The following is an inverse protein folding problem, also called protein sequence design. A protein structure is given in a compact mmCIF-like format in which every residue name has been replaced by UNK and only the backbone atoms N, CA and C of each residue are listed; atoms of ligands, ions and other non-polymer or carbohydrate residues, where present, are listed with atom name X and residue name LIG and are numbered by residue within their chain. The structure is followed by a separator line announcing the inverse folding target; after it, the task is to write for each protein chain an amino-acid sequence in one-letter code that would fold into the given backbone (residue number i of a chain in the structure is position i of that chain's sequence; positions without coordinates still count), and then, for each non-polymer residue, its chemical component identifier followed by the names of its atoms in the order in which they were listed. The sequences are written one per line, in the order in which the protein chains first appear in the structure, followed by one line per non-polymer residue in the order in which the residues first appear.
data_IF_736666112859
#
_entry.id   IF_736666112859
#
_cell.length_a   1.000
_cell.length_b   1.000
_cell.length_c   1.000
_cell.angle_alpha   90.00
_cell.angle_beta   90.00
_cell.angle_gamma   90.00
#
_symmetry.space_group_name_H-M   'P 1'
#
loop_
_entity.id
_entity.type
_entity.pdbx_description
1 polymer ?
#
# COMPACT_ATOMS: atom_id res chain seq x y z
N UNK A 1 -16.48 -21.03 17.33
CA UNK A 1 -16.37 -20.15 18.90
C UNK A 1 -16.81 -18.57 17.96
N UNK A 2 -17.17 -17.98 19.19
CA UNK A 2 -17.59 -16.66 18.85
C UNK A 2 -16.36 -15.52 18.72
N UNK A 3 -15.56 -15.59 18.63
CA UNK A 3 -14.32 -15.01 18.86
C UNK A 3 -13.42 -14.76 17.44
N UNK A 4 -13.01 -14.01 16.63
CA UNK A 4 -12.13 -14.62 15.77
C UNK A 4 -11.43 -13.27 15.68
N UNK A 5 -10.18 -13.30 14.64
CA UNK A 5 -8.72 -12.71 14.55
C UNK A 5 -8.70 -12.25 12.82
N UNK A 6 -8.44 -11.40 12.70
CA UNK A 6 -7.63 -11.38 11.14
C UNK A 6 -7.07 -10.08 11.47
N UNK A 7 -6.00 -10.58 10.53
CA UNK A 7 -4.70 -9.59 10.56
C UNK A 7 -4.69 -8.79 9.10
N UNK A 8 -4.30 -7.42 9.69
CA UNK A 8 -4.40 -6.16 8.49
C UNK A 8 -2.90 -5.65 9.08
N UNK A 9 -3.19 -4.41 8.13
CA UNK A 9 -2.11 -3.24 8.27
C UNK A 9 -2.81 -1.66 8.08
N UNK A 10 -1.87 -1.26 8.89
CA UNK A 10 -2.35 0.66 8.75
C UNK A 10 -1.39 0.97 8.15
N UNK A 11 -1.67 2.42 6.89
CA UNK A 11 -0.81 3.10 6.31
C UNK A 11 -0.47 4.43 7.62
N UNK A 12 1.26 4.45 7.91
CA UNK A 12 1.85 5.46 8.55
C UNK A 12 2.86 5.92 7.51
N UNK A 13 2.64 6.95 6.67
CA UNK A 13 3.57 7.28 5.54
C UNK A 13 4.62 5.52 4.73
N UNK A 14 5.39 5.49 4.52
CA UNK A 14 5.89 4.19 4.43
C UNK A 14 6.13 3.15 5.48
N UNK A 15 5.36 3.19 6.06
CA UNK A 15 6.09 1.75 7.03
C UNK A 15 4.36 1.34 7.46
N UNK A 16 3.75 -0.05 7.62
CA UNK A 16 2.67 -0.59 7.56
C UNK A 16 2.87 -1.33 9.19
N UNK A 17 2.65 -0.74 10.14
CA UNK A 17 1.99 -1.24 11.57
C UNK A 17 1.16 -2.41 11.49
N UNK A 18 1.42 -3.01 11.84
CA UNK A 18 0.08 -4.24 12.19
C UNK A 18 -0.84 -4.21 13.00
N UNK A 19 -2.21 -4.48 12.65
CA UNK A 19 -3.40 -4.15 12.80
C UNK A 19 -3.91 -5.25 13.26
N UNK A 20 -4.75 -5.79 14.11
CA UNK A 20 -5.82 -6.59 14.51
C UNK A 20 -6.50 -6.61 14.14
N UNK A 21 -8.02 -7.33 13.49
CA UNK A 21 -9.69 -6.71 13.26
C UNK A 21 -9.55 -8.19 14.39
N UNK A 22 -10.49 -7.79 15.36
CA UNK A 22 -10.78 -8.83 16.70
C UNK A 22 -12.61 -8.81 16.19
N UNK A 23 -13.36 -10.14 16.17
CA UNK A 23 -14.73 -9.45 15.98
C UNK A 23 -15.48 -10.70 17.04
N UNK A 24 -16.26 -10.46 17.80
CA UNK A 24 -17.05 -11.52 18.90
C UNK A 24 -18.84 -11.31 18.73
N UNK A 25 -18.83 -12.19 18.33
CA UNK A 25 -20.55 -12.03 18.06
C UNK A 25 -21.14 -13.06 19.48
N UNK A 26 -22.02 -11.71 20.16
CA UNK A 26 -23.25 -12.25 21.01
C UNK A 26 -24.63 -11.98 20.93
N UNK A 27 -25.36 -12.87 21.81
CA UNK A 27 -26.66 -12.77 21.64
C UNK A 27 -27.12 -11.18 21.79
N UNK A 28 -28.11 -11.20 21.22
CA UNK A 28 -29.23 -10.47 21.40
C UNK A 28 -29.68 -9.86 20.14
N UNK A 29 -30.05 -8.71 20.00
CA UNK A 29 -30.55 -7.72 18.65
C UNK A 29 -29.35 -7.60 18.47
N UNK A 30 -29.57 -7.57 16.57
CA UNK A 30 -28.61 -7.10 15.42
C UNK A 30 -28.02 -5.62 15.85
N UNK A 31 -26.61 -5.63 15.89
CA UNK A 31 -25.89 -4.30 16.23
C UNK A 31 -24.70 -4.44 15.83
N UNK A 32 -24.25 -3.92 14.87
CA UNK A 32 -22.26 -4.21 14.81
C UNK A 32 -21.94 -2.96 15.62
N UNK A 33 -20.82 -2.64 16.65
CA UNK A 33 -20.61 -1.47 17.47
C UNK A 33 -18.90 -1.90 16.60
N UNK A 34 -18.10 -0.81 15.97
CA UNK A 34 -17.02 -0.53 15.68
C UNK A 34 -15.74 0.01 16.69
N UNK A 35 -15.17 -0.48 17.68
CA UNK A 35 -14.04 -0.20 18.78
C UNK A 35 -12.76 0.30 17.84
N UNK A 36 -12.00 1.07 18.91
CA UNK A 36 -10.83 1.11 18.73
C UNK A 36 -10.58 2.74 17.99
N UNK A 37 -11.09 3.83 17.77
CA UNK A 37 -11.41 5.26 17.20
C UNK A 37 -11.30 5.02 15.74
N UNK A 38 -11.92 4.46 15.14
CA UNK A 38 -11.76 4.40 13.80
C UNK A 38 -12.70 5.96 13.13
N UNK A 39 -11.81 6.16 11.88
CA UNK A 39 -12.42 7.42 11.03
C UNK A 39 -13.93 7.11 10.73
N UNK A 40 -14.40 8.04 10.30
CA UNK A 40 -15.97 8.38 9.52
C UNK A 40 -16.13 7.54 8.44
N UNK A 41 -15.12 7.28 7.74
CA UNK A 41 -14.88 6.26 6.40
C UNK A 41 -14.83 5.28 6.82
N UNK A 42 -13.94 4.53 8.11
CA UNK A 42 -13.89 3.39 8.64
C UNK A 42 -15.32 3.18 9.01
N UNK A 43 -16.34 3.97 10.01
CA UNK A 43 -17.93 3.75 10.42
C UNK A 43 -18.26 3.67 9.10
N UNK A 44 -18.45 4.04 8.36
CA UNK A 44 -19.03 3.77 6.83
C UNK A 44 -18.81 2.56 6.32
N UNK A 45 -17.55 1.91 6.33
CA UNK A 45 -17.46 0.85 6.08
C UNK A 45 -18.53 -0.69 7.02
N UNK A 46 -19.43 -0.12 7.77
CA UNK A 46 -20.76 -1.38 8.86
C UNK A 46 -21.74 -1.38 7.38
N UNK A 47 -22.05 -0.62 6.62
CA UNK A 47 -23.25 -0.88 5.70
C UNK A 47 -22.58 -1.40 4.39
N UNK A 48 -21.39 -1.27 3.82
CA UNK A 48 -20.66 -1.66 2.73
C UNK A 48 -20.27 -3.10 2.98
N UNK A 49 -19.74 -3.16 4.33
CA UNK A 49 -19.25 -4.50 4.27
C UNK A 49 -20.39 -5.58 4.76
N UNK A 50 -21.66 -5.17 5.14
CA UNK A 50 -22.75 -5.58 5.47
C UNK A 50 -23.21 -6.49 3.88
N UNK A 51 -23.86 -4.99 2.72
CA UNK A 51 -24.05 -5.07 1.73
C UNK A 51 -23.15 -5.95 1.34
N UNK A 52 -21.51 -6.18 1.07
CA UNK A 52 -20.98 -6.85 0.56
C UNK A 52 -21.27 -8.79 1.01
N UNK A 53 -21.39 -8.83 1.81
CA UNK A 53 -21.57 -10.26 2.69
C UNK A 53 -22.96 -10.80 1.84
N UNK A 54 -24.03 -10.02 2.08
CA UNK A 54 -25.17 -10.44 1.46
C UNK A 54 -25.03 -10.49 0.51
N UNK A 55 -24.78 -9.91 -0.68
CA UNK A 55 -25.04 -9.76 -2.23
C UNK A 55 -23.97 -11.27 -2.62
N UNK A 56 -22.85 -11.34 -1.70
CA UNK A 56 -21.94 -12.48 -2.36
C UNK A 56 -22.59 -13.76 -1.93
N UNK A 57 -23.88 -13.90 -1.54
CA UNK A 57 -24.59 -15.04 -1.22
C UNK A 57 -24.24 -15.34 0.11
N UNK A 58 -23.57 -14.97 1.11
CA UNK A 58 -23.37 -15.07 2.02
C UNK A 58 -24.18 -14.75 3.36
N UNK A 59 -23.85 -15.62 4.51
CA UNK A 59 -24.71 -15.39 6.05
C UNK A 59 -24.11 -14.79 6.30
N UNK A 60 -25.18 -13.22 6.60
CA UNK A 60 -24.44 -12.06 7.58
C UNK A 60 -25.75 -12.58 9.26
N UNK A 61 -24.64 -12.58 10.51
CA UNK A 61 -25.46 -13.11 11.61
C UNK A 61 -26.47 -11.83 12.31
N UNK A 62 -28.01 -12.44 12.86
CA UNK A 62 -28.26 -11.70 13.03
C UNK A 62 -27.92 -11.65 14.34
N UNK A 63 -27.13 -11.06 15.15
CA UNK A 63 -26.29 -11.20 16.11
C UNK A 63 -25.98 -9.80 16.82
N UNK A 64 -25.76 -9.62 17.94
CA UNK A 64 -24.54 -8.44 18.47
C UNK A 64 -23.06 -8.77 17.97
N UNK A 65 -22.65 -7.82 16.94
CA UNK A 65 -21.12 -7.62 16.64
C UNK A 65 -20.77 -6.85 17.24
N UNK A 66 -19.53 -7.26 17.94
CA UNK A 66 -18.30 -6.60 18.31
C UNK A 66 -17.19 -5.82 17.71
N UNK A 67 -16.90 -5.18 16.95
CA UNK A 67 -15.43 -5.50 16.32
C UNK A 67 -14.68 -4.47 16.89
N UNK A 68 -13.18 -4.93 17.29
CA UNK A 68 -12.72 -3.80 17.64
C UNK A 68 -10.79 -4.03 16.80
N UNK A 69 -10.86 -2.66 16.59
CA UNK A 69 -9.46 -2.29 15.12
C UNK A 69 -8.07 -2.04 15.92
N UNK A 70 -7.27 -3.10 16.90
CA UNK A 70 -6.20 -2.45 17.58
C UNK A 70 -4.82 -2.23 16.77
N UNK A 71 -4.08 -1.70 17.21
CA UNK A 71 -4.15 -0.63 18.59
C UNK A 71 -4.81 0.54 18.53
N UNK A 72 -5.02 1.01 18.89
CA UNK A 72 -5.99 2.49 19.14
C UNK A 72 -5.60 3.67 18.74
N UNK A 73 -4.12 3.66 18.90
CA UNK A 73 -3.24 5.41 18.58
C UNK A 73 -2.86 5.39 17.04
N UNK A 74 -2.93 4.05 16.45
CA UNK A 74 -2.60 3.88 15.03
C UNK A 74 -3.74 5.16 14.00
N UNK A 75 -3.60 5.73 13.33
CA UNK A 75 -4.65 6.33 12.07
C UNK A 75 -5.30 4.89 11.11
N UNK A 76 -6.65 4.77 11.29
CA UNK A 76 -7.02 3.94 10.54
C UNK A 76 -8.19 4.63 9.52
N UNK A 77 -7.66 5.16 8.60
CA UNK A 77 -8.80 5.41 7.61
C UNK A 77 -8.97 4.75 6.36
N UNK A 78 -9.73 5.02 5.69
CA UNK A 78 -9.89 4.67 4.48
C UNK A 78 -10.76 3.09 4.26
N UNK A 79 -11.63 2.45 3.20
CA UNK A 79 -11.65 1.51 2.97
C UNK A 79 -11.03 0.03 3.11
N UNK A 80 -9.73 0.04 3.25
CA UNK A 80 -8.47 -1.03 3.56
C UNK A 80 -8.79 -2.42 4.27
N UNK A 81 -9.49 -1.71 5.25
CA UNK A 81 -9.82 -3.06 6.28
C UNK A 81 -11.32 -3.25 6.11
N UNK A 82 -12.21 -3.08 5.30
CA UNK A 82 -13.51 -3.65 4.65
C UNK A 82 -13.01 -5.74 4.87
N UNK A 83 -12.53 -5.75 4.17
CA UNK A 83 -12.01 -7.19 4.02
C UNK A 83 -11.53 -7.76 5.09
N UNK A 84 -11.06 -7.74 5.80
CA UNK A 84 -10.67 -7.67 7.58
C UNK A 84 -11.77 -7.70 8.00
N UNK A 85 -12.39 -6.78 8.10
CA UNK A 85 -13.73 -6.64 8.78
C UNK A 85 -14.95 -7.86 8.52
N UNK A 86 -15.08 -7.77 7.16
CA UNK A 86 -15.70 -8.93 6.51
C UNK A 86 -14.96 -10.25 7.11
N UNK A 87 -14.53 -10.94 6.85
CA UNK A 87 -13.62 -12.40 7.18
C UNK A 87 -13.97 -11.87 8.48
N UNK A 88 -13.61 -10.86 9.54
CA UNK A 88 -13.59 -11.34 10.75
C UNK A 88 -15.03 -11.79 11.12
N UNK A 89 -16.24 -11.57 10.28
CA UNK A 89 -17.64 -11.50 10.79
C UNK A 89 -17.66 -12.88 10.48
N UNK A 90 -17.45 -13.14 9.12
CA UNK A 90 -17.80 -14.40 8.89
C UNK A 90 -17.06 -15.66 9.51
N UNK A 91 -15.80 -15.86 9.68
CA UNK A 91 -14.93 -16.62 10.87
C UNK A 91 -15.46 -16.84 11.85
N UNK A 92 -16.09 -15.42 12.85
CA UNK A 92 -16.75 -15.56 13.80
C UNK A 92 -18.39 -16.57 13.93
N UNK A 93 -18.43 -16.23 12.64
CA UNK A 93 -19.81 -16.82 12.09
C UNK A 93 -19.78 -18.71 12.22
N UNK A 94 -18.48 -18.76 11.99
CA UNK A 94 -17.81 -20.05 11.35
C UNK A 94 -17.98 -20.40 9.98
N UNK A 95 -18.36 -19.37 9.35
CA UNK A 95 -18.61 -19.80 7.70
C UNK A 95 -16.64 -19.98 7.15
N UNK A 96 -15.66 -19.13 8.00
CA UNK A 96 -14.59 -19.17 7.81
C UNK A 96 -13.95 -19.87 8.61
N UNK A 97 -12.66 -20.85 8.37
CA UNK A 97 -12.01 -21.36 9.30
C UNK A 97 -10.84 -20.29 9.89
N UNK A 98 -10.79 -19.83 11.37
CA UNK A 98 -9.65 -19.13 11.78
C UNK A 98 -8.46 -19.48 11.88
N UNK A 99 -8.09 -21.00 11.55
CA UNK A 99 -6.92 -21.77 11.15
C UNK A 99 -6.09 -20.77 9.82
N UNK A 100 -7.16 -21.17 8.92
CA UNK A 100 -6.64 -20.22 7.76
C UNK A 100 -6.27 -18.50 7.55
N UNK A 101 -7.01 -18.08 8.59
CA UNK A 101 -7.11 -17.07 8.38
C UNK A 101 -5.72 -16.42 9.00
N UNK A 102 -5.31 -17.28 10.32
CA UNK A 102 -4.28 -16.64 10.78
C UNK A 102 -2.96 -16.63 10.33
N UNK A 103 -2.85 -17.43 8.61
CA UNK A 103 -1.74 -17.33 8.46
C UNK A 103 -2.02 -16.07 7.19
N UNK A 104 -2.71 -15.59 7.11
CA UNK A 104 -2.70 -14.86 6.17
C UNK A 104 -3.06 -13.49 6.41
N UNK A 105 -2.47 -12.14 6.17
CA UNK A 105 -3.01 -10.65 6.33
C UNK A 105 -3.48 -9.99 5.00
N UNK A 106 -4.84 -9.17 5.94
CA UNK A 106 -5.94 -8.72 4.07
C UNK A 106 -5.86 -7.58 4.31
N UNK A 107 -5.62 -6.45 2.85
CA UNK A 107 -6.15 -5.69 2.76
C UNK A 107 -7.31 -5.32 1.50
N UNK A 108 -7.91 -4.76 1.82
CA UNK A 108 -8.93 -3.93 0.26
C UNK A 108 -10.14 -3.43 0.73
N UNK A 109 -10.60 -2.77 0.05
CA UNK A 109 -11.99 -2.31 -0.07
C UNK A 109 -13.01 -3.14 -0.47
N UNK A 110 -14.08 -3.27 0.08
CA UNK A 110 -15.23 -4.20 -0.46
C UNK A 110 -16.34 -3.09 -1.41
N UNK A 111 -16.54 -2.83 -2.37
CA UNK A 111 -18.21 -2.53 -3.13
C UNK A 111 -19.01 -3.58 -2.69
N UNK A 112 -20.28 -2.83 -2.95
CA UNK A 112 -21.53 -3.19 -2.41
C UNK A 112 -21.92 -4.82 -2.54
N UNK A 113 -21.26 -5.05 -4.26
CA UNK A 113 -21.15 -6.56 -4.71
C UNK A 113 -20.44 -7.57 -4.11
N UNK A 114 -19.65 -6.78 -3.37
CA UNK A 114 -18.25 -8.21 -3.03
C UNK A 114 -17.09 -8.44 -3.72
N UNK A 115 -17.10 -6.87 -4.69
CA UNK A 115 -16.05 -7.19 -5.03
C UNK A 115 -15.05 -6.22 -4.58
N UNK A 116 -13.37 -6.53 -4.51
CA UNK A 116 -12.65 -6.24 -3.69
C UNK A 116 -12.10 -4.79 -5.22
N UNK A 117 -11.55 -3.55 -4.30
CA UNK A 117 -11.38 -2.46 -5.17
C UNK A 117 -9.59 -2.36 -4.72
N UNK A 118 -8.51 -1.32 -5.40
CA UNK A 118 -7.57 -1.27 -4.68
C UNK A 118 -7.55 -0.48 -3.73
N UNK A 119 -6.10 -0.83 -3.06
CA UNK A 119 -5.60 0.15 -1.74
C UNK A 119 -4.68 1.07 -1.87
N UNK A 120 -4.33 2.23 -1.81
CA UNK A 120 -2.90 3.00 -1.58
C UNK A 120 -2.00 1.96 -0.41
N UNK A 121 -0.80 2.25 -0.73
CA UNK A 121 0.42 1.68 0.27
C UNK A 121 0.07 0.08 0.38
N UNK A 122 0.36 -0.64 -0.65
CA UNK A 122 0.06 -1.91 -0.53
C UNK A 122 1.36 -2.69 -0.33
N UNK A 123 2.93 -2.02 -0.97
CA UNK A 123 4.08 -2.37 -1.28
C UNK A 123 4.83 -2.12 0.55
N UNK A 124 4.47 -1.15 1.20
CA UNK A 124 4.89 -1.38 2.36
C UNK A 124 4.33 -2.36 3.00
N UNK A 125 3.18 -2.80 3.09
CA UNK A 125 2.38 -3.41 3.86
C UNK A 125 2.95 -4.87 2.80
N UNK A 126 3.10 -4.98 2.16
CA UNK A 126 4.15 -6.44 1.51
C UNK A 126 5.13 -6.93 2.00
N UNK A 127 6.11 -5.86 2.51
CA UNK A 127 7.20 -5.76 2.90
C UNK A 127 6.76 -5.91 4.68
N UNK A 128 6.11 -5.40 5.07
CA UNK A 128 5.96 -6.05 6.44
C UNK A 128 4.90 -7.14 6.93
N UNK A 129 4.50 -7.19 5.71
CA UNK A 129 3.81 -9.04 5.93
C UNK A 129 4.85 -10.25 5.74
N UNK A 130 5.41 -9.81 4.86
CA UNK A 130 6.74 -10.90 4.60
C UNK A 130 7.70 -10.45 5.97
N UNK A 131 7.87 -9.92 6.90
CA UNK A 131 8.79 -9.82 7.95
C UNK A 131 7.86 -10.11 8.91
N UNK A 132 7.02 -10.75 8.88
CA UNK A 132 5.81 -11.45 9.89
C UNK A 132 6.09 -12.52 9.36
N UNK A 133 5.84 -13.44 8.35
CA UNK A 133 5.83 -14.63 8.22
C UNK A 133 4.79 -15.32 7.55
N UNK A 134 3.23 -14.12 6.54
CA UNK A 134 2.54 -14.36 6.72
C UNK A 134 2.10 -13.86 5.32
N UNK A 135 1.45 -15.02 4.55
CA UNK A 135 0.78 -14.52 3.07
C UNK A 135 -0.44 -13.22 2.87
N UNK A 136 -0.07 -12.53 2.13
CA UNK A 136 -0.64 -11.41 1.91
C UNK A 136 -1.99 -11.59 1.11
N UNK A 137 -3.03 -11.18 0.93
CA UNK A 137 -4.38 -11.21 0.46
C UNK A 137 -5.02 -9.67 0.14
N UNK A 138 -4.36 -9.64 -1.38
CA UNK A 138 -4.98 -7.92 -1.87
C UNK A 138 -5.81 -8.28 -3.00
N UNK A 139 -6.48 -7.57 -3.56
CA UNK A 139 -7.14 -6.96 -4.45
C UNK A 139 -6.50 -7.41 -5.53
N UNK A 140 -6.89 -7.84 -6.78
CA UNK A 140 -6.27 -8.07 -8.27
C UNK A 140 -5.18 -7.40 -8.45
N UNK A 141 -6.04 -5.99 -8.66
CA UNK A 141 -5.32 -4.67 -9.13
C UNK A 141 -3.79 -4.40 -8.61
N UNK A 142 -4.10 -5.12 -7.03
CA UNK A 142 -2.47 -4.36 -5.93
C UNK A 142 -1.86 -5.61 -6.39
N UNK A 143 -2.24 -6.63 -7.07
CA UNK A 143 -1.09 -8.13 -6.93
C UNK A 143 0.30 -7.46 -7.20
N UNK A 144 0.33 -7.14 -8.10
CA UNK A 144 1.77 -7.19 -8.97
C UNK A 144 2.39 -6.15 -8.27
N UNK A 145 2.24 -5.01 -7.49
CA UNK A 145 3.06 -4.23 -6.68
C UNK A 145 2.92 -4.88 -5.65
N UNK A 146 2.17 -5.84 -4.62
CA UNK A 146 2.60 -6.56 -3.90
C UNK A 146 4.06 -7.47 -3.84
N UNK A 147 3.83 -8.12 -4.84
CA UNK A 147 4.50 -9.02 -5.47
C UNK A 147 6.36 -8.72 -5.57
N UNK A 148 6.26 -6.96 -5.85
CA UNK A 148 7.78 -6.34 -5.44
C UNK A 148 8.36 -7.07 -4.21
N UNK A 149 7.93 -7.10 -3.39
CA UNK A 149 8.24 -7.47 -1.98
C UNK A 149 9.30 -8.52 -2.34
N UNK A 150 9.30 -9.35 -2.82
CA UNK A 150 9.88 -10.61 -2.89
C UNK A 150 9.54 -12.06 -1.53
N UNK A 151 9.65 -13.17 -2.21
CA UNK A 151 9.93 -13.60 -1.31
C UNK A 151 8.59 -14.18 -0.38
N UNK A 152 7.28 -13.40 -0.19
CA UNK A 152 6.43 -13.04 0.06
C UNK A 152 5.01 -13.89 -1.01
N UNK A 153 4.26 -14.79 -0.13
CA UNK A 153 3.06 -15.36 -0.91
C UNK A 153 1.64 -14.61 -1.19
N UNK A 154 1.27 -14.08 -1.96
CA UNK A 154 0.54 -13.35 -2.60
C UNK A 154 -0.75 -13.94 -3.05
N UNK A 155 -1.86 -13.42 -2.50
CA UNK A 155 -3.10 -13.99 -3.26
C UNK A 155 -3.92 -12.53 -3.62
N UNK A 156 -4.37 -13.19 -5.04
CA UNK A 156 -5.01 -11.96 -5.77
C UNK A 156 -6.58 -12.07 -5.71
N UNK A 157 -7.28 -11.64 -5.01
CA UNK A 157 -8.59 -11.24 -4.54
C UNK A 157 -9.14 -10.78 -6.13
N UNK A 158 -10.46 -11.29 -6.64
CA UNK A 158 -11.76 -10.43 -7.32
C UNK A 158 -12.40 -9.78 -6.27
N UNK A 159 -13.06 -11.19 -5.75
CA UNK A 159 -14.39 -10.69 -5.40
C UNK A 159 -14.04 -11.61 -3.60
N UNK A 160 -15.42 -11.26 -2.58
CA UNK A 160 -15.17 -11.73 -1.27
C UNK A 160 -15.39 -13.46 -1.27
N UNK A 161 -16.61 -13.94 -1.97
CA UNK A 161 -16.66 -15.24 -1.97
C UNK A 161 -15.55 -16.30 -2.66
N UNK A 162 -14.71 -15.34 -3.74
CA UNK A 162 -13.19 -16.45 -4.23
C UNK A 162 -12.46 -16.21 -2.66
N UNK A 163 -12.40 -15.65 -2.41
CA UNK A 163 -11.67 -15.89 -0.59
C UNK A 163 -12.23 -17.29 -0.12
N UNK A 164 -13.31 -16.55 0.54
CA UNK A 164 -13.97 -17.57 1.21
C UNK A 164 -14.07 -19.05 0.74
N UNK A 165 -14.29 -19.50 -0.47
CA UNK A 165 -13.69 -21.01 -0.96
C UNK A 165 -12.70 -20.88 -0.82
N UNK A 166 -11.23 -20.17 -1.28
CA UNK A 166 -10.27 -20.65 -0.76
C UNK A 166 -9.47 -20.89 0.31
N UNK A 167 -10.68 -20.10 1.21
CA UNK A 167 -10.04 -20.64 2.92
C UNK A 167 -10.14 -21.22 3.66
N UNK A 168 -11.63 -21.80 2.86
CA UNK A 168 -12.72 -23.35 3.38
C UNK A 168 -11.99 -24.37 2.39
N UNK A 169 -10.91 -24.39 1.67
CA UNK A 169 -10.24 -25.58 1.02
C UNK A 169 -11.44 -25.95 -0.16
N UNK A 170 -11.84 -25.18 -0.41
CA UNK A 170 -13.03 -25.64 -1.78
C UNK A 170 -12.38 -25.19 -2.87
N UNK A 171 -11.84 -24.05 -3.62
CA UNK A 171 -11.13 -23.37 -4.63
C UNK A 171 -9.96 -22.92 -4.20
N UNK A 172 -8.87 -23.34 -4.26
CA UNK A 172 -7.77 -22.93 -3.39
C UNK A 172 -6.88 -22.10 -4.64
N UNK A 173 -6.83 -21.02 -4.70
CA UNK A 173 -6.04 -19.45 -4.87
C UNK A 173 -4.64 -20.14 -5.66
N UNK A 174 -4.03 -19.97 -6.21
CA UNK A 174 -2.62 -19.97 -6.45
C UNK A 174 -1.98 -18.80 -6.06
N UNK A 175 -1.10 -18.84 -5.52
CA UNK A 175 -0.09 -17.54 -5.40
C UNK A 175 0.23 -17.09 -6.50
N UNK A 176 -0.10 -15.26 -6.51
CA UNK A 176 -0.13 -14.64 -7.70
C UNK A 176 1.32 -14.90 -8.46
N UNK A 177 1.69 -14.97 -9.80
CA UNK A 177 2.47 -14.98 -10.54
C UNK A 177 3.13 -13.56 -10.99
N UNK A 178 3.87 -13.18 -10.57
CA UNK A 178 3.91 -11.84 -11.05
C UNK A 178 4.72 -11.67 -12.21
N UNK A 179 4.21 -11.05 -13.40
CA UNK A 179 4.71 -10.93 -14.37
C UNK A 179 5.98 -10.20 -14.90
N UNK A 180 6.52 -9.70 -13.05
CA UNK A 180 7.43 -8.13 -13.52
C UNK A 180 6.64 -7.34 -14.01
N UNK A 181 6.72 -5.83 -12.39
CA UNK A 181 6.58 -4.75 -12.93
C UNK A 181 7.24 -4.34 -14.18
N UNK A 182 6.82 -4.29 -15.22
CA UNK A 182 7.44 -3.95 -16.53
C UNK A 182 8.95 -3.26 -16.15
N UNK A 183 9.60 -3.94 -16.42
CA UNK A 183 11.08 -3.24 -16.48
C UNK A 183 11.48 -2.33 -17.43
N UNK A 184 10.66 -1.56 -17.86
CA UNK A 184 10.81 -0.23 -18.58
C UNK A 184 11.32 0.71 -17.94
N UNK A 185 12.87 0.22 -17.79
CA UNK A 185 13.66 1.58 -17.40
C UNK A 185 13.94 2.81 -18.96
N UNK A 186 13.05 3.80 -18.31
CA UNK A 186 13.31 4.89 -19.26
C UNK A 186 14.45 5.62 -19.30
N UNK A 187 14.84 5.74 -20.60
CA UNK A 187 16.56 6.42 -20.77
C UNK A 187 16.47 7.44 -20.00
N UNK A 188 17.39 8.18 -19.19
CA UNK A 188 17.83 9.14 -18.57
C UNK A 188 18.09 10.38 -20.01
N UNK A 189 17.74 11.60 -19.64
CA UNK A 189 18.71 12.52 -20.64
C UNK A 189 20.21 12.31 -20.01
N UNK A 190 20.82 12.73 -21.50
CA UNK A 190 22.65 12.29 -21.36
C UNK A 190 22.99 13.96 -21.19
N UNK A 191 24.18 13.79 -20.54
CA UNK A 191 25.18 15.04 -20.15
C UNK A 191 25.61 15.44 -21.56
N UNK A 192 26.03 14.56 -22.49
CA UNK A 192 26.06 15.10 -23.92
C UNK A 192 25.49 15.93 -24.19
N UNK A 193 24.43 15.99 -24.27
CA UNK A 193 22.79 16.78 -24.85
C UNK A 193 23.57 18.72 -23.87
N UNK A 194 23.91 18.50 -23.16
CA UNK A 194 24.41 20.31 -22.40
C UNK A 194 25.72 20.41 -23.16
N UNK A 195 25.71 21.54 -24.40
CA UNK A 195 26.68 22.44 -24.37
C UNK A 195 27.59 23.12 -23.68
N UNK A 196 28.64 23.09 -23.67
CA UNK A 196 29.77 23.85 -22.79
C UNK A 196 29.84 23.93 -21.34
N UNK A 197 29.68 24.88 -20.47
CA UNK A 197 29.56 24.25 -18.87
C UNK A 197 30.38 23.14 -18.58
N UNK A 198 31.90 23.86 -18.90
CA UNK A 198 32.98 22.37 -18.22
C UNK A 198 32.75 21.71 -17.29
N UNK A 199 32.79 23.23 -16.37
CA UNK A 199 33.47 23.64 -14.51
C UNK A 199 32.07 23.02 -14.16
N UNK A 200 30.73 23.29 -14.57
CA UNK A 200 29.57 22.68 -13.87
C UNK A 200 29.04 21.52 -14.27
N UNK A 201 29.72 21.01 -15.50
CA UNK A 201 29.43 19.26 -15.64
C UNK A 201 30.35 18.43 -15.24
N UNK A 202 31.94 18.87 -14.95
CA UNK A 202 32.66 18.06 -14.07
C UNK A 202 32.29 18.35 -12.40
N UNK A 203 31.65 19.26 -11.89
CA UNK A 203 31.41 19.15 -10.21
C UNK A 203 30.09 18.46 -10.38
N UNK A 204 28.98 18.36 -11.15
CA UNK A 204 27.76 17.37 -11.60
C UNK A 204 28.49 16.23 -11.45
N UNK A 205 29.98 15.24 -12.21
CA UNK A 205 30.26 14.10 -12.07
C UNK A 205 31.06 13.94 -11.23
N UNK A 206 31.51 14.77 -10.29
CA UNK A 206 32.36 14.71 -8.99
C UNK A 206 31.21 14.37 -7.95
N UNK A 207 29.74 14.91 -7.83
CA UNK A 207 28.85 15.23 -7.29
C UNK A 207 28.52 13.74 -7.41
N UNK A 208 27.97 13.39 -8.42
CA UNK A 208 27.49 11.89 -8.71
C UNK A 208 28.22 10.83 -8.17
N UNK A 209 29.58 10.69 -8.75
CA UNK A 209 30.60 9.42 -8.08
C UNK A 209 30.79 10.11 -6.74
N UNK A 210 30.56 10.92 -5.95
CA UNK A 210 31.26 11.14 -4.15
C UNK A 210 29.86 10.61 -3.53
N UNK A 211 28.53 10.57 -3.85
CA UNK A 211 27.12 10.70 -3.56
C UNK A 211 26.99 11.69 -2.86
N UNK A 212 27.64 13.19 -3.45
CA UNK A 212 27.58 14.79 -2.67
C UNK A 212 26.62 15.49 -3.25
N UNK A 213 25.59 16.15 -2.36
CA UNK A 213 24.78 17.24 -1.97
C UNK A 213 25.27 18.15 -3.03
N UNK A 214 24.64 18.71 -4.07
CA UNK A 214 25.09 19.78 -5.24
C UNK A 214 24.23 21.15 -5.42
N UNK A 215 23.98 22.56 -5.10
CA UNK A 215 23.36 23.58 -5.47
C UNK A 215 23.41 23.94 -6.70
N UNK A 216 23.02 24.24 -7.37
CA UNK A 216 23.44 25.32 -9.07
C UNK A 216 23.19 26.64 -8.03
N UNK A 217 23.53 27.56 -8.40
CA UNK A 217 23.34 29.08 -8.13
C UNK A 217 23.86 29.83 -8.66
N UNK A 218 23.28 30.72 -9.87
CA UNK A 218 23.26 31.72 -10.98
C UNK A 218 22.22 32.15 -12.03
N UNK A 219 22.50 33.24 -12.40
CA UNK A 219 21.71 33.92 -13.69
C UNK A 219 20.44 32.91 -13.93
N UNK A 220 19.16 33.15 -14.86
CA UNK A 220 18.31 32.28 -15.03
C UNK A 220 18.59 32.00 -16.46
N UNK A 221 18.55 31.23 -17.09
CA UNK A 221 18.80 31.18 -18.35
C UNK A 221 20.12 30.37 -18.57
N UNK A 222 20.94 30.05 -17.32
CA UNK A 222 22.12 29.18 -17.67
C UNK A 222 22.31 27.61 -17.53
N UNK A 223 21.08 27.34 -17.89
CA UNK A 223 21.41 25.79 -17.64
C UNK A 223 20.91 25.05 -16.73
N UNK A 224 21.08 25.20 -15.43
CA UNK A 224 20.90 24.73 -14.43
C UNK A 224 20.06 23.98 -14.10
N UNK A 225 18.71 23.65 -14.59
CA UNK A 225 17.78 22.85 -14.32
C UNK A 225 17.88 21.63 -15.58
N UNK A 226 18.97 22.33 -16.68
CA UNK A 226 18.76 21.67 -17.92
C UNK A 226 20.31 20.11 -16.95
N UNK A 227 21.03 20.34 -16.42
CA UNK A 227 22.19 20.15 -15.94
C UNK A 227 21.22 18.80 -14.61
N UNK A 228 21.03 19.70 -13.84
CA UNK A 228 20.40 19.10 -12.62
C UNK A 228 19.76 17.68 -13.23
N UNK A 229 19.16 17.95 -13.80
CA UNK A 229 17.67 16.83 -14.83
C UNK A 229 18.73 15.55 -15.46
N UNK A 230 20.47 15.54 -15.70
CA UNK A 230 20.89 14.78 -15.86
C UNK A 230 21.69 14.03 -14.97
N UNK A 231 21.46 14.47 -14.01
CA UNK A 231 22.08 13.47 -12.62
C UNK A 231 21.96 12.29 -12.30
N UNK A 232 20.51 11.59 -12.51
CA UNK A 232 19.82 10.67 -12.52
C UNK A 232 20.74 9.53 -12.96
N UNK A 233 20.91 9.89 -14.53
CA UNK A 233 21.27 9.18 -15.09
C UNK A 233 23.09 9.22 -15.26
N UNK A 234 23.64 9.32 -14.13
CA UNK A 234 25.32 9.50 -13.88
C UNK A 234 25.22 8.62 -12.83
N UNK A 235 23.97 8.35 -11.68
CA UNK A 235 24.47 7.90 -10.56
C UNK A 235 24.63 5.99 -11.00
N UNK A 236 24.95 5.48 -10.10
CA UNK A 236 24.98 3.84 -10.13
C UNK A 236 23.68 3.48 -10.44
N UNK A 237 23.28 2.30 -10.93
CA UNK A 237 21.82 1.76 -10.51
C UNK A 237 21.43 1.97 -9.73
N UNK A 238 19.96 1.36 -8.84
CA UNK A 238 19.19 1.37 -7.49
C UNK A 238 19.82 -0.06 -7.60
N UNK A 239 20.30 -0.36 -6.17
CA UNK A 239 20.32 -1.34 -5.33
C UNK A 239 18.66 -2.07 -5.19
N UNK A 240 18.42 -3.14 -4.50
CA UNK A 240 17.16 -3.70 -4.25
C UNK A 240 16.45 -2.50 -3.63
N UNK A 241 17.48 -2.76 -2.42
CA UNK A 241 16.80 -2.03 -1.13
C UNK A 241 16.53 -0.45 -1.09
N UNK A 242 17.20 0.07 -2.17
CA UNK A 242 17.12 1.43 -2.37
C UNK A 242 16.04 1.69 -3.42
N UNK A 243 15.67 0.41 -4.56
CA UNK A 243 14.45 0.28 -5.42
C UNK A 243 13.61 0.43 -4.48
N UNK A 244 13.47 -0.76 -3.37
CA UNK A 244 11.69 -0.68 -2.88
C UNK A 244 11.45 0.26 -1.53
N UNK A 245 12.38 1.66 -1.27
CA UNK A 245 12.03 2.52 -0.68
C UNK A 245 11.68 3.40 -1.56
N UNK A 246 11.86 3.77 -2.51
CA UNK A 246 11.15 4.58 -3.79
C UNK A 246 9.94 3.81 -3.91
N UNK A 247 9.80 2.92 -4.30
CA UNK A 247 8.28 2.17 -4.55
C UNK A 247 7.67 1.92 -3.45
N UNK A 248 7.76 1.93 -2.70
CA UNK A 248 6.92 2.31 -1.02
C UNK A 248 6.61 3.84 -1.13
N UNK A 249 7.23 4.83 -1.59
CA UNK A 249 6.76 6.31 -1.54
C UNK A 249 5.92 6.03 -2.75
N UNK A 250 6.22 5.67 -3.81
CA UNK A 250 5.49 5.63 -4.96
C UNK A 250 3.72 5.13 -4.68
N UNK A 251 3.74 3.91 -3.84
CA UNK A 251 2.72 3.15 -3.61
C UNK A 251 1.72 4.00 -2.81
N UNK A 252 1.95 4.68 -1.76
CA UNK A 252 1.88 5.66 -0.72
C UNK A 252 1.45 7.21 -1.56
N UNK A 253 2.40 7.71 -1.98
CA UNK A 253 2.00 9.18 -3.12
C UNK A 253 1.10 8.74 -4.14
N UNK A 254 0.81 8.01 -4.62
CA UNK A 254 0.34 7.66 -6.15
C UNK A 254 -0.99 7.26 -6.05
N UNK A 255 -1.25 7.54 -7.35
CA UNK A 255 -3.12 7.34 -7.80
C UNK A 255 -2.53 6.13 -8.92
N UNK A 256 -1.62 6.08 -9.33
CA UNK A 256 -1.04 5.31 -10.81
C UNK A 256 -0.58 4.11 -10.31
N UNK A 257 -0.48 3.12 -10.93
CA UNK A 257 0.99 2.12 -10.95
C UNK A 257 1.97 2.51 -10.68
N UNK A 258 2.84 1.63 -10.18
CA UNK A 258 4.68 2.03 -11.04
C UNK A 258 4.87 1.62 -11.80
N UNK A 259 5.07 2.53 -12.90
CA UNK A 259 5.27 2.40 -14.01
C UNK A 259 6.54 2.31 -15.34
N UNK A 260 7.37 2.71 -13.96
CA UNK A 260 8.81 2.65 -14.16
C UNK A 260 9.63 1.73 -13.26
N UNK A 261 10.09 0.86 -12.94
CA UNK A 261 10.72 0.42 -12.13
C UNK A 261 12.27 -0.60 -12.46
N UNK A 262 12.95 -0.99 -11.85
CA UNK A 262 13.57 0.02 -10.84
C UNK A 262 14.07 1.25 -11.66
N UNK A 263 13.60 2.76 -11.35
CA UNK A 263 14.35 3.94 -11.71
C UNK A 263 14.59 4.89 -10.66
N UNK A 264 15.61 5.37 -11.17
CA UNK A 264 15.79 6.97 -10.03
C UNK A 264 14.99 7.67 -10.21
N UNK A 265 14.54 8.45 -8.95
CA UNK A 265 13.35 9.25 -8.92
C UNK A 265 14.28 10.90 -9.75
N UNK A 266 13.48 11.65 -10.19
CA UNK A 266 14.20 12.76 -10.28
C UNK A 266 12.41 14.05 -10.09
N UNK A 267 12.63 14.51 -9.14
CA UNK A 267 11.49 15.95 -8.99
C UNK A 267 11.68 17.30 -9.89
N UNK A 268 10.91 18.01 -10.69
CA UNK A 268 11.18 18.86 -10.98
C UNK A 268 9.58 19.66 -10.41
N UNK A 269 9.55 20.20 -9.19
CA UNK A 269 8.53 21.09 -8.54
C UNK A 269 8.47 22.68 -9.65
N UNK A 270 6.66 22.52 -9.59
CA UNK A 270 6.48 23.37 -10.32
C UNK A 270 7.19 24.77 -9.64
N UNK A 271 7.07 25.93 -10.49
CA UNK A 271 7.75 27.28 -10.41
C UNK A 271 6.93 28.17 -9.20
N UNK A 272 5.79 27.85 -8.82
CA UNK A 272 4.86 28.07 -8.53
C UNK A 272 4.74 27.15 -6.77
N UNK A 273 5.39 26.27 -6.62
CA UNK A 273 5.88 25.62 -5.21
C UNK A 273 6.11 25.84 -4.11
N UNK A 274 5.58 26.33 -2.93
CA UNK A 274 5.98 27.30 -2.01
C UNK A 274 7.26 26.35 -1.67
N UNK A 275 8.01 26.57 -0.66
CA UNK A 275 9.15 26.55 0.85
C UNK A 275 8.66 25.38 1.24
N UNK A 276 7.72 24.88 1.68
CA UNK A 276 6.95 24.32 2.33
C UNK A 276 6.28 22.69 1.88
N UNK A 277 5.88 23.39 0.40
CA UNK A 277 5.98 22.30 -0.87
C UNK A 277 7.09 21.34 -1.23
N UNK A 278 8.13 21.83 -1.06
CA UNK A 278 9.77 21.60 -1.76
C UNK A 278 9.73 20.75 -0.55
N UNK A 279 10.03 21.55 0.84
CA UNK A 279 10.26 20.35 1.57
C UNK A 279 9.75 19.26 2.14
N UNK A 280 8.47 19.11 1.69
CA UNK A 280 7.22 18.33 2.23
C UNK A 280 6.64 18.94 3.57
N UNK A 281 5.30 18.81 3.71
CA UNK A 281 4.93 19.30 5.12
C UNK A 281 5.27 18.59 5.76
N UNK A 282 5.89 19.03 7.18
CA UNK A 282 6.10 17.98 8.32
C UNK A 282 4.38 17.89 8.80
N UNK A 283 4.22 16.61 8.67
CA UNK A 283 3.21 15.91 9.62
C UNK A 283 3.66 16.27 10.97
N UNK A 284 2.99 17.55 11.61
CA UNK A 284 2.06 18.21 12.73
C UNK A 284 2.55 19.26 12.86
N UNK A 285 1.42 20.24 12.94
CA UNK A 285 1.18 21.29 13.48
C UNK A 285 -0.60 20.46 13.88
N UNK A 286 -0.84 19.98 15.31
CA UNK A 286 -1.51 20.00 15.63
C UNK A 286 -1.70 21.70 16.52
N UNK A 287 -2.75 22.81 15.89
CA UNK A 287 -3.30 23.77 16.87
C UNK A 287 -4.55 22.88 17.41
#
# INVERSE_FOLDING_TARGET
MSLALVHSRAQVGVQAPAVSVETHLANGLPHLTLVGLPETTVKESKDRVRSAIVNSGLNYPQRRITQNLAPADLPKDGGRYDLAIALGILAADGQVPTATLAEVECLGELALSGKLRPVQGVLPAALAAREAGRALVVPRENAEEASLAGGLVVYAVGHLLELVAHLNGQVPLPPYAANGLILQQRPYPDLSEVQGQLAAKRALLLAAAGAHNLLFTGPPGTGKTLLASRLPGLLPPLDEHEALEVAAIQSVSGHTPLSSWPQRPFRHPHHSASGPALVGGSCRFSK
#
